data_IF_569247618428
#
_entry.id   IF_569247618428
#
_cell.length_a   1.000
_cell.length_b   1.000
_cell.length_c   1.000
_cell.angle_alpha   90.00
_cell.angle_beta   90.00
_cell.angle_gamma   90.00
#
_symmetry.space_group_name_H-M   'P 1'
#
loop_
_entity.id
_entity.type
_entity.pdbx_description
1 polymer ?
#
# COMPACT_ATOMS: atom_id res chain seq x y z
N UNK A 1 -20.84 19.49 -3.80
CA UNK A 1 -20.36 18.16 -3.61
C UNK A 1 -18.63 17.66 -2.93
N UNK A 2 -18.95 17.46 -1.89
CA UNK A 2 -17.52 17.20 -0.88
C UNK A 2 -16.80 16.12 -1.40
N UNK A 3 -16.13 16.38 -2.29
CA UNK A 3 -15.47 15.24 -2.89
C UNK A 3 -13.92 14.54 -2.04
N UNK A 4 -13.49 15.72 -0.91
CA UNK A 4 -12.70 15.08 -0.08
C UNK A 4 -12.99 13.93 1.24
N UNK A 5 -14.98 13.60 0.89
CA UNK A 5 -15.41 12.33 1.99
C UNK A 5 -15.52 11.04 1.57
N UNK A 6 -15.66 11.18 -0.31
CA UNK A 6 -15.06 9.78 -0.59
C UNK A 6 -14.27 9.03 -0.90
N UNK A 7 -13.14 9.89 -0.88
CA UNK A 7 -11.75 9.48 -0.78
C UNK A 7 -11.44 8.56 0.60
N UNK A 8 -11.88 9.63 1.70
CA UNK A 8 -11.27 9.05 2.86
C UNK A 8 -12.21 7.97 3.41
N UNK A 9 -13.46 7.87 2.66
CA UNK A 9 -14.78 6.50 2.95
C UNK A 9 -13.92 5.34 2.12
N UNK A 10 -13.60 5.52 0.93
CA UNK A 10 -12.68 4.03 -0.04
C UNK A 10 -11.25 3.79 0.90
N UNK A 11 -10.70 4.89 1.28
CA UNK A 11 -9.72 4.30 2.49
C UNK A 11 -9.71 3.43 3.75
N UNK A 12 -11.17 4.01 4.74
CA UNK A 12 -11.79 3.40 5.46
C UNK A 12 -12.45 1.89 5.17
N UNK A 13 -12.95 1.74 3.80
CA UNK A 13 -13.60 0.58 3.47
C UNK A 13 -12.13 -0.55 3.30
N UNK A 14 -11.09 -0.44 3.03
CA UNK A 14 -9.57 -0.82 2.64
C UNK A 14 -9.36 -1.04 3.77
N UNK A 15 -9.53 -0.46 4.61
CA UNK A 15 -8.56 -0.43 6.15
C UNK A 15 -8.87 -0.95 7.07
N UNK A 16 -10.29 -1.77 7.22
CA UNK A 16 -11.48 -1.71 8.08
C UNK A 16 -10.67 -3.33 7.96
N UNK A 17 -10.52 -3.93 9.71
CA UNK A 17 -10.54 -5.04 10.05
C UNK A 17 -8.81 -5.87 9.51
N UNK A 18 -7.69 -5.26 10.28
CA UNK A 18 -6.48 -5.91 9.30
C UNK A 18 -5.93 -7.56 9.52
N UNK A 19 -7.01 -8.56 9.24
CA UNK A 19 -6.58 -9.76 9.56
C UNK A 19 -6.81 -10.76 7.99
N UNK A 20 -6.98 -10.15 7.03
CA UNK A 20 -6.44 -10.54 5.88
C UNK A 20 -6.47 -9.68 4.36
N UNK A 21 -5.53 -9.30 3.88
CA UNK A 21 -5.49 -8.95 2.70
C UNK A 21 -6.11 -9.37 1.38
N UNK A 22 -7.63 -9.19 1.67
CA UNK A 22 -8.53 -9.22 0.49
C UNK A 22 -7.74 -8.32 -0.81
N UNK A 23 -7.68 -9.10 -1.70
CA UNK A 23 -6.93 -8.00 -2.94
C UNK A 23 -7.72 -6.81 -3.05
N UNK A 24 -6.86 -5.84 -3.22
CA UNK A 24 -8.08 -4.67 -3.56
C UNK A 24 -8.42 -4.59 -5.20
N UNK A 25 -9.81 -4.89 -5.07
CA UNK A 25 -10.49 -4.61 -6.53
C UNK A 25 -10.46 -3.25 -6.71
N UNK A 26 -9.68 -2.86 -7.80
CA UNK A 26 -9.65 -1.52 -7.91
C UNK A 26 -10.33 -1.74 -9.78
N UNK A 27 -11.62 -1.27 -9.53
CA UNK A 27 -12.54 -0.81 -10.68
C UNK A 27 -12.23 0.34 -11.73
N UNK A 28 -11.66 0.70 -12.51
CA UNK A 28 -11.78 1.52 -13.26
C UNK A 28 -12.37 1.35 -14.32
N UNK A 29 -13.56 2.40 -13.99
CA UNK A 29 -14.58 2.53 -14.46
C UNK A 29 -14.11 2.66 -16.64
N UNK A 30 -14.84 2.09 -17.53
CA UNK A 30 -14.34 1.71 -18.49
C UNK A 30 -15.49 1.17 -19.55
N UNK A 31 -16.94 1.36 -19.43
CA UNK A 31 -18.17 0.32 -19.69
C UNK A 31 -19.09 -0.36 -19.48
N UNK A 32 -20.09 0.52 -19.13
CA UNK A 32 -21.45 -0.53 -19.02
C UNK A 32 -21.73 -1.59 -17.55
N UNK A 33 -22.23 -1.01 -16.56
CA UNK A 33 -23.33 -1.79 -15.60
C UNK A 33 -22.03 -2.75 -14.38
N UNK A 34 -21.94 -2.06 -13.60
CA UNK A 34 -21.47 -2.77 -12.26
C UNK A 34 -20.99 -1.35 -11.15
N UNK A 35 -21.88 -1.65 -10.42
CA UNK A 35 -22.17 -0.72 -9.16
C UNK A 35 -20.47 -0.22 -8.05
N UNK A 36 -19.86 -0.44 -8.98
CA UNK A 36 -18.24 -0.06 -8.41
C UNK A 36 -17.87 1.47 -8.32
N UNK A 37 -17.37 2.23 -7.64
CA UNK A 37 -16.82 3.58 -7.32
C UNK A 37 -15.61 3.96 -8.78
N UNK A 38 -16.75 4.82 -9.75
CA UNK A 38 -16.17 5.33 -10.71
C UNK A 38 -15.34 6.45 -9.96
N UNK A 39 -13.76 6.13 -10.18
CA UNK A 39 -13.39 7.29 -10.15
C UNK A 39 -12.32 7.84 -11.20
N UNK A 40 -12.20 9.36 -11.38
CA UNK A 40 -11.83 10.42 -12.33
C UNK A 40 -9.78 9.94 -12.11
N UNK A 41 -9.90 10.07 -13.78
CA UNK A 41 -8.16 9.88 -13.28
C UNK A 41 -7.34 10.60 -12.48
N UNK A 42 -7.81 11.92 -12.09
CA UNK A 42 -7.36 13.07 -11.19
C UNK A 42 -7.68 12.37 -9.86
N UNK A 43 -8.62 11.80 -9.65
CA UNK A 43 -9.17 10.67 -8.11
C UNK A 43 -8.12 9.59 -8.05
N UNK A 44 -7.85 8.76 -9.10
CA UNK A 44 -6.50 8.07 -8.92
C UNK A 44 -5.47 8.48 -9.09
N UNK A 45 -4.87 9.67 -9.69
CA UNK A 45 -3.68 10.30 -9.23
C UNK A 45 -3.23 10.61 -7.76
N UNK A 46 -4.42 11.34 -7.04
CA UNK A 46 -4.50 11.45 -5.59
C UNK A 46 -4.39 10.28 -5.02
N UNK A 47 -5.39 8.92 -4.78
CA UNK A 47 -5.13 8.02 -4.55
C UNK A 47 -3.47 7.51 -5.03
N UNK A 48 -2.57 7.39 -5.87
CA UNK A 48 -1.94 7.05 -6.06
C UNK A 48 -0.62 7.50 -5.64
N UNK A 49 -0.60 9.38 -5.13
CA UNK A 49 0.44 9.44 -4.78
C UNK A 49 0.24 8.89 -2.85
N UNK A 50 -1.27 8.73 -2.23
CA UNK A 50 -1.13 8.81 -0.90
C UNK A 50 -0.52 7.24 -0.73
N UNK A 51 -0.10 6.23 -1.55
CA UNK A 51 0.28 4.99 -1.70
C UNK A 51 1.42 5.18 -1.81
N UNK A 52 2.45 6.32 -2.68
CA UNK A 52 3.27 6.89 -2.90
C UNK A 52 4.26 7.37 -1.43
N UNK A 53 3.33 7.85 -0.86
CA UNK A 53 3.73 8.44 0.73
C UNK A 53 4.02 7.23 1.49
N UNK A 54 2.61 6.11 1.35
CA UNK A 54 2.72 5.12 2.78
C UNK A 54 4.14 3.88 2.37
N UNK A 55 4.39 4.28 0.42
CA UNK A 55 6.01 3.52 0.27
C UNK A 55 7.08 3.56 1.06
N UNK A 56 6.68 5.23 1.01
CA UNK A 56 8.28 6.04 1.66
C UNK A 56 8.27 5.40 3.16
N UNK A 57 7.09 5.47 3.77
CA UNK A 57 7.39 5.74 5.51
C UNK A 57 7.53 3.92 5.42
N UNK A 58 6.93 2.84 4.76
CA UNK A 58 7.60 1.82 4.72
C UNK A 58 8.24 1.14 4.22
N UNK A 59 9.10 2.05 3.58
CA UNK A 59 10.53 1.74 3.37
C UNK A 59 11.36 2.15 4.46
N UNK A 60 10.96 3.22 5.06
CA UNK A 60 11.56 4.48 6.22
C UNK A 60 11.82 3.28 7.44
N UNK A 61 11.00 2.89 7.51
CA UNK A 61 10.73 1.58 8.83
C UNK A 61 11.78 0.26 8.29
N UNK A 62 11.87 0.14 7.65
CA UNK A 62 12.19 -1.32 6.92
C UNK A 62 13.73 -1.05 7.14
N UNK A 63 14.27 0.38 6.92
CA UNK A 63 15.56 0.79 7.26
C UNK A 63 16.10 0.72 8.67
N UNK A 64 14.94 0.94 9.49
CA UNK A 64 15.29 0.96 11.27
C UNK A 64 15.19 -0.49 11.50
N UNK A 65 14.51 -1.23 11.09
CA UNK A 65 14.17 -2.22 11.71
C UNK A 65 15.54 -3.07 11.13
N UNK A 66 16.43 -2.92 10.43
CA UNK A 66 17.94 -3.68 10.05
C UNK A 66 18.68 -3.10 10.72
N UNK A 67 18.85 -1.17 10.77
CA UNK A 67 19.54 -0.25 11.87
C UNK A 67 19.73 -1.33 13.39
N UNK A 68 18.47 -1.54 13.97
CA UNK A 68 18.11 -2.16 14.98
C UNK A 68 19.01 -3.78 14.72
N UNK A 69 18.37 -4.22 13.97
CA UNK A 69 19.33 -5.76 14.29
C UNK A 69 20.68 -5.19 13.86
N UNK A 70 21.07 -4.93 13.51
CA UNK A 70 22.38 -4.32 13.23
C UNK A 70 23.32 -4.06 14.42
N UNK A 71 22.77 -3.15 15.52
CA UNK A 71 22.63 -2.76 16.91
C UNK A 71 22.95 -3.66 17.67
N UNK A 72 21.92 -4.76 17.78
CA UNK A 72 21.39 -5.44 19.02
C UNK A 72 22.63 -6.62 19.22
N UNK A 73 23.31 -6.23 21.10
CA UNK A 73 24.07 -7.10 21.02
C UNK A 73 23.53 -7.52 22.63
N UNK A 74 23.82 -8.23 22.73
CA UNK A 74 23.79 -9.07 24.44
C UNK A 74 24.34 -8.17 25.34
N UNK A 75 23.78 -7.73 26.34
CA UNK A 75 24.27 -6.91 27.18
C UNK A 75 25.13 -7.67 27.98
N UNK A 76 25.18 -9.01 28.34
CA UNK A 76 26.90 -9.58 28.74
C UNK A 76 26.35 -10.75 28.12
N UNK A 77 27.84 -11.37 28.52
CA UNK A 77 28.49 -13.09 27.74
C UNK A 77 27.89 -14.23 28.66
N UNK A 78 27.12 -13.98 29.27
CA UNK A 78 26.25 -15.14 30.00
C UNK A 78 25.14 -15.97 28.94
N UNK A 79 24.46 -17.20 28.84
CA UNK A 79 23.90 -17.91 28.50
C UNK A 79 22.20 -17.08 28.28
N UNK A 80 22.20 -16.54 29.14
CA UNK A 80 20.57 -15.45 29.93
C UNK A 80 20.75 -14.51 28.57
N UNK A 81 22.03 -13.72 28.65
CA UNK A 81 21.90 -12.36 27.93
C UNK A 81 22.22 -12.64 26.36
N UNK A 82 22.44 -13.73 25.76
CA UNK A 82 23.04 -14.22 24.47
C UNK A 82 21.37 -14.62 24.18
N UNK A 83 20.11 -15.29 25.32
CA UNK A 83 19.25 -15.99 24.37
C UNK A 83 18.10 -14.83 24.57
N UNK A 84 17.91 -14.41 25.04
CA UNK A 84 17.26 -13.12 25.08
C UNK A 84 17.34 -12.03 24.09
N UNK A 85 18.85 -11.81 23.02
CA UNK A 85 19.11 -11.36 22.23
C UNK A 85 18.52 -12.18 20.68
N UNK A 86 19.03 -13.52 20.40
CA UNK A 86 18.37 -14.21 19.99
C UNK A 86 16.93 -14.21 19.84
N UNK A 87 16.63 -14.57 21.04
CA UNK A 87 14.63 -14.41 20.72
C UNK A 87 14.33 -13.02 20.18
N UNK A 88 15.00 -11.54 20.46
CA UNK A 88 14.88 -10.30 19.96
C UNK A 88 15.09 -10.45 18.41
N UNK A 89 16.19 -10.95 17.69
CA UNK A 89 16.85 -10.91 16.80
C UNK A 89 15.78 -12.06 15.41
N UNK A 90 14.90 -12.91 16.17
CA UNK A 90 13.57 -13.74 15.22
C UNK A 90 12.62 -13.12 15.40
N UNK A 91 12.18 -12.17 16.46
CA UNK A 91 11.10 -11.09 15.97
C UNK A 91 11.40 -9.75 15.54
N UNK A 92 12.13 -9.27 15.41
CA UNK A 92 13.08 -8.49 14.14
C UNK A 92 13.25 -8.83 12.90
N UNK A 93 13.25 -10.45 12.67
CA UNK A 93 13.44 -10.72 11.04
C UNK A 93 11.86 -11.32 10.83
N UNK A 94 11.43 -11.58 12.09
CA UNK A 94 9.67 -11.61 11.35
C UNK A 94 8.99 -10.14 10.83
N UNK A 95 9.54 -9.51 12.14
CA UNK A 95 9.08 -8.04 11.61
C UNK A 95 9.70 -7.06 10.10
N UNK A 96 10.84 -7.38 10.13
CA UNK A 96 11.21 -7.11 8.55
C UNK A 96 10.56 -8.12 7.35
N UNK A 97 10.43 -9.47 7.37
CA UNK A 97 9.90 -10.31 6.79
C UNK A 97 8.15 -9.50 6.19
N UNK A 98 7.70 -9.12 7.23
CA UNK A 98 6.52 -8.53 7.09
C UNK A 98 6.16 -7.26 6.45
N UNK A 99 7.49 -6.30 6.93
CA UNK A 99 7.85 -5.17 6.08
C UNK A 99 7.97 -5.64 4.62
N UNK A 100 8.98 -6.01 4.46
CA UNK A 100 8.95 -6.49 3.34
C UNK A 100 7.66 -6.91 1.84
N UNK A 101 7.05 -7.59 2.92
CA UNK A 101 5.94 -8.51 2.24
C UNK A 101 4.85 -7.13 1.97
N UNK A 102 4.31 -6.12 3.02
CA UNK A 102 4.12 -4.67 2.86
C UNK A 102 4.32 -3.50 2.11
N UNK A 103 5.99 -3.73 1.20
CA UNK A 103 6.57 -2.51 0.88
C UNK A 103 5.87 -3.69 -0.74
N UNK A 104 6.09 -4.89 -1.34
CA UNK A 104 5.81 -5.37 -2.71
C UNK A 104 4.37 -5.20 -2.60
N UNK A 105 3.09 -4.93 -1.36
CA UNK A 105 2.01 -4.85 -1.55
C UNK A 105 1.19 -3.97 -2.42
N UNK A 106 1.94 -2.64 -1.76
CA UNK A 106 1.62 -1.19 -2.07
C UNK A 106 2.52 -1.65 -3.30
N UNK A 107 3.28 -1.71 -3.67
CA UNK A 107 4.39 -1.58 -5.02
C UNK A 107 3.03 -2.02 -6.00
N UNK A 108 2.62 -3.12 -5.82
CA UNK A 108 1.66 -3.89 -6.82
C UNK A 108 0.44 -3.34 -6.76
N UNK A 109 -0.29 -2.60 -5.83
CA UNK A 109 -1.09 -1.98 -5.84
C UNK A 109 -1.07 -0.70 -6.71
N UNK A 110 0.10 0.23 -6.37
CA UNK A 110 0.54 1.26 -7.08
C UNK A 110 0.03 1.14 -8.70
N UNK A 111 0.81 -0.21 -9.23
CA UNK A 111 0.89 -0.73 -10.54
C UNK A 111 -0.84 -0.68 -11.17
N UNK A 112 -1.52 -1.51 -10.15
CA UNK A 112 -3.22 -1.77 -10.23
C UNK A 112 -3.91 0.00 -10.85
N UNK A 113 -3.31 0.72 -9.76
CA UNK A 113 -3.84 2.23 -10.36
C UNK A 113 -3.60 3.13 -11.46
N UNK A 114 -2.06 2.76 -11.31
CA UNK A 114 -1.77 3.13 -13.03
C UNK A 114 -2.56 2.51 -13.93
N UNK A 115 -2.48 1.04 -14.13
CA UNK A 115 -3.49 0.69 -15.19
C UNK A 115 -4.64 1.08 -14.99
N UNK A 116 -5.56 1.42 -14.10
CA UNK A 116 -6.79 1.57 -14.28
C UNK A 116 -7.04 3.34 -14.43
N UNK A 117 -6.24 3.92 -13.99
CA UNK A 117 -6.23 5.75 -14.53
C UNK A 117 -6.00 5.75 -15.81
N UNK A 118 -5.07 4.87 -16.71
CA UNK A 118 -4.36 5.08 -17.59
C UNK A 118 -5.34 4.19 -18.82
N UNK A 119 -6.51 3.62 -18.38
CA UNK A 119 -8.00 3.17 -18.95
C UNK A 119 -8.93 4.48 -18.88
N UNK A 120 -9.17 4.66 -17.53
CA UNK A 120 -10.46 5.82 -18.02
C UNK A 120 -9.52 6.92 -18.80
N UNK A 121 -8.44 7.23 -18.29
CA UNK A 121 -7.95 8.29 -20.14
C UNK A 121 -8.02 8.06 -21.26
N UNK A 122 -7.66 6.73 -21.91
CA UNK A 122 -7.80 6.28 -22.91
C UNK A 122 -9.46 6.34 -23.27
N UNK A 123 -10.22 6.24 -22.42
CA UNK A 123 -12.21 5.78 -22.59
C UNK A 123 -12.66 7.41 -22.87
N UNK A 124 -12.40 8.20 -22.01
CA UNK A 124 -11.85 9.73 -22.11
C UNK A 124 -12.34 10.45 -23.26
N UNK A 125 -10.77 10.36 -23.58
CA UNK A 125 -10.69 10.48 -25.40
C UNK A 125 -11.03 9.58 -26.14
N UNK A 126 -11.33 8.58 -26.08
CA UNK A 126 -12.29 8.00 -27.00
C UNK A 126 -13.78 8.50 -27.30
N UNK A 127 -14.31 8.44 -25.89
CA UNK A 127 -15.62 9.26 -25.79
C UNK A 127 -15.86 10.80 -26.62
N UNK A 128 -14.75 11.09 -26.22
CA UNK A 128 -14.75 12.98 -26.95
C UNK A 128 -14.59 12.36 -28.21
N UNK A 129 -13.96 11.82 -29.40
CA UNK A 129 -13.58 12.17 -30.48
C UNK A 129 -14.82 11.05 -31.13
N UNK A 130 -16.03 10.53 -30.35
CA UNK A 130 -16.63 10.28 -31.07
C UNK A 130 -18.22 11.72 -30.78
N UNK A 131 -17.90 12.27 -30.49
CA UNK A 131 -19.06 13.46 -30.42
C UNK A 131 -18.72 14.68 -31.21
N UNK A 132 -17.43 14.83 -31.50
CA UNK A 132 -17.10 15.70 -32.26
C UNK A 132 -16.75 15.25 -33.73
#
# INVERSE_FOLDING_TARGET
MNIIGDAASAIKAVWGDLTTPKEPTVYGGGGGGGGGFEMSPEELKTVIGLWEDELKKVSEDGMKIADILAELMPPGQDDASSSYVNSGVDSLLALQKQNDSMKVYIEGYIAKLEVARSKTMATDAANTLRTT
#
